data_IF_142436330704
#
_entry.id   IF_142436330704
#
_cell.length_a   1.000
_cell.length_b   1.000
_cell.length_c   1.000
_cell.angle_alpha   90.00
_cell.angle_beta   90.00
_cell.angle_gamma   90.00
#
_symmetry.space_group_name_H-M   'P 1'
#
loop_
_entity.id
_entity.type
_entity.pdbx_description
1 polymer ?
#
# COMPACT_ATOMS: atom_id res chain seq x y z
N UNK A 1 13.37 4.24 -13.04
CA UNK A 1 12.98 4.44 -11.96
C UNK A 1 13.56 2.84 -10.72
N UNK A 2 14.19 3.47 -10.07
CA UNK A 2 14.64 2.06 -9.25
C UNK A 2 13.67 1.85 -8.37
N UNK A 3 13.64 0.37 -8.01
CA UNK A 3 12.97 -0.68 -7.17
C UNK A 3 13.19 -0.08 -6.27
N UNK A 4 12.33 0.14 -5.46
CA UNK A 4 12.24 0.37 -3.50
C UNK A 4 12.56 -0.88 -2.87
N UNK A 5 13.76 -1.05 -1.99
CA UNK A 5 13.44 -2.49 -1.39
C UNK A 5 12.56 -2.67 -0.15
N UNK A 6 11.85 -3.04 -0.35
CA UNK A 6 10.20 -2.77 0.41
C UNK A 6 10.61 -4.23 1.78
N UNK A 7 11.55 -4.94 1.30
CA UNK A 7 11.32 -6.43 2.45
C UNK A 7 11.33 -6.37 4.10
N UNK A 8 12.01 -5.23 4.49
CA UNK A 8 12.03 -4.61 5.67
C UNK A 8 10.34 -3.80 6.46
N UNK A 9 9.88 -3.36 5.37
CA UNK A 9 8.60 -2.78 5.59
C UNK A 9 7.65 -3.80 5.77
N UNK A 10 7.42 -5.36 4.24
CA UNK A 10 6.68 -6.58 4.22
C UNK A 10 7.05 -7.56 5.73
N UNK A 11 8.17 -7.23 6.06
CA UNK A 11 8.07 -7.90 7.29
C UNK A 11 7.68 -7.34 8.79
N UNK A 12 8.07 -6.11 8.76
CA UNK A 12 6.77 -5.44 9.81
C UNK A 12 5.47 -5.78 9.79
N UNK A 13 4.83 -5.25 8.07
CA UNK A 13 3.71 -5.48 8.15
C UNK A 13 2.88 -7.33 8.76
N UNK A 14 3.84 -7.94 8.07
CA UNK A 14 3.60 -9.36 8.00
C UNK A 14 3.89 -9.60 10.08
N UNK A 15 4.53 -8.87 10.59
CA UNK A 15 4.44 -8.77 12.18
C UNK A 15 2.49 -8.30 12.83
N UNK A 16 2.38 -7.35 11.92
CA UNK A 16 1.23 -6.47 12.27
C UNK A 16 0.03 -7.17 12.16
N UNK A 17 0.25 -8.16 11.01
CA UNK A 17 -1.11 -9.21 10.95
C UNK A 17 -1.17 -10.49 12.09
N UNK A 18 -0.75 -10.02 12.56
CA UNK A 18 -0.51 -11.79 13.92
C UNK A 18 -0.64 -10.65 15.39
N UNK A 19 -0.43 -9.48 15.30
CA UNK A 19 -0.50 -9.10 16.54
C UNK A 19 -1.61 -8.89 17.17
N UNK A 20 -1.96 -9.22 18.38
CA UNK A 20 -3.44 -9.63 18.80
C UNK A 20 -4.39 -7.93 19.41
N UNK A 21 -3.31 -7.41 19.42
CA UNK A 21 -3.98 -5.49 20.15
C UNK A 21 -4.36 -4.95 18.52
N UNK A 22 -4.53 -5.75 17.07
CA UNK A 22 -5.04 -5.10 16.14
C UNK A 22 -6.19 -6.39 15.43
N UNK A 23 -5.61 -7.26 15.31
CA UNK A 23 -6.76 -8.31 15.02
C UNK A 23 -7.03 -9.51 15.91
N UNK A 24 -8.01 -10.24 15.92
CA UNK A 24 -8.23 -11.21 17.12
C UNK A 24 -7.46 -12.76 17.21
N UNK A 25 -7.28 -12.76 15.46
CA UNK A 25 -6.85 -13.89 14.88
C UNK A 25 -6.15 -13.66 13.98
N UNK A 26 -4.62 -14.49 13.85
CA UNK A 26 -4.05 -13.96 12.93
C UNK A 26 -4.44 -14.40 10.96
N UNK A 27 -4.60 -12.79 10.45
CA UNK A 27 -4.85 -12.77 9.01
C UNK A 27 -3.67 -13.14 7.90
N UNK A 28 -4.23 -14.12 7.39
CA UNK A 28 -3.31 -14.51 5.88
C UNK A 28 -3.05 -13.51 5.06
N UNK A 29 -4.29 -12.67 4.53
CA UNK A 29 -4.04 -12.01 3.56
C UNK A 29 -4.49 -10.19 4.22
N UNK A 30 -4.15 -9.39 3.38
CA UNK A 30 -4.46 -8.04 3.46
C UNK A 30 -4.67 -7.18 2.38
N UNK A 31 -5.61 -6.54 2.33
CA UNK A 31 -5.91 -5.71 0.65
C UNK A 31 -5.61 -4.63 1.12
N UNK A 32 -4.73 -3.81 0.60
CA UNK A 32 -4.36 -2.29 0.07
C UNK A 32 -5.05 -1.78 -0.65
N UNK A 33 -6.25 -0.89 -1.24
CA UNK A 33 -6.90 -0.23 -1.52
C UNK A 33 -6.10 0.79 -2.38
N UNK A 34 -6.50 1.28 -3.56
CA UNK A 34 -5.88 2.06 -4.53
C UNK A 34 -6.90 3.79 -4.10
N UNK A 35 -7.49 3.62 -2.83
CA UNK A 35 -8.32 4.83 -3.18
C UNK A 35 -8.32 5.17 -1.82
N UNK A 36 -8.89 6.63 -1.01
CA UNK A 36 -9.14 7.24 0.13
C UNK A 36 -10.32 6.61 0.74
N UNK A 37 -10.59 7.62 2.06
CA UNK A 37 -11.95 7.01 2.22
C UNK A 37 -13.22 7.53 1.75
N UNK A 38 -12.75 8.59 0.70
CA UNK A 38 -14.06 9.14 0.16
C UNK A 38 -14.02 9.21 -1.63
N UNK A 39 -13.24 8.48 -1.72
CA UNK A 39 -13.19 7.63 -3.34
C UNK A 39 -12.71 8.78 -4.34
N UNK A 40 -11.87 9.36 -3.83
CA UNK A 40 -10.83 10.97 -4.59
C UNK A 40 -10.63 10.49 -5.59
N UNK A 41 -10.73 11.02 -6.77
CA UNK A 41 -9.80 11.17 -8.14
C UNK A 41 -8.60 10.79 -8.29
N UNK A 42 -8.36 12.15 -6.93
CA UNK A 42 -6.53 12.11 -6.94
C UNK A 42 -6.38 11.80 -5.10
N UNK A 43 -5.41 11.28 -5.02
CA UNK A 43 -4.78 10.80 -3.67
C UNK A 43 -4.13 11.82 -3.42
N UNK A 44 -4.31 12.51 -2.14
CA UNK A 44 -3.35 13.14 -1.06
C UNK A 44 -1.88 12.06 -1.45
N UNK A 45 -0.76 12.74 -0.67
CA UNK A 45 0.35 11.79 -0.32
C UNK A 45 0.32 11.30 1.11
N UNK A 46 -0.29 11.35 1.72
CA UNK A 46 -0.71 10.46 2.97
C UNK A 46 -1.74 9.15 2.66
N UNK A 47 -2.47 9.08 1.48
CA UNK A 47 -3.16 8.09 1.71
C UNK A 47 -2.59 7.51 0.13
N UNK A 48 -1.32 7.34 -0.15
CA UNK A 48 -0.63 6.33 -1.12
C UNK A 48 -0.34 5.38 -0.20
N UNK A 49 -0.94 4.38 0.06
CA UNK A 49 -0.38 3.38 1.25
C UNK A 49 0.36 2.29 0.32
N UNK A 50 -0.66 2.56 -1.32
CA UNK A 50 0.20 1.06 -1.78
C UNK A 50 1.33 1.09 -2.17
N UNK A 51 1.38 2.77 -2.84
CA UNK A 51 3.00 3.24 -3.32
C UNK A 51 4.30 3.12 -1.98
N UNK A 52 3.64 3.55 -0.86
CA UNK A 52 4.20 3.25 0.37
C UNK A 52 5.07 1.57 0.76
N UNK A 53 4.24 0.69 0.71
CA UNK A 53 4.31 -0.69 1.06
C UNK A 53 5.13 -1.38 -0.19
N UNK A 54 4.45 -0.92 -1.48
CA UNK A 54 5.16 -2.02 -2.85
C UNK A 54 6.42 -0.62 -3.55
N UNK A 55 6.40 0.18 -3.49
CA UNK A 55 7.30 1.09 -4.14
C UNK A 55 6.46 1.42 -5.51
N UNK A 56 5.09 1.06 -6.01
CA UNK A 56 4.53 1.03 -7.06
C UNK A 56 3.62 2.27 -7.17
N UNK A 57 3.99 3.55 -8.06
CA UNK A 57 3.14 4.66 -8.39
C UNK A 57 2.02 4.35 -9.34
N UNK A 58 1.71 3.71 -9.97
CA UNK A 58 0.93 3.57 -10.86
C UNK A 58 -0.28 3.94 -10.59
N UNK A 59 -1.36 4.48 -10.56
CA UNK A 59 -2.89 4.64 -10.38
C UNK A 59 -3.73 3.80 -10.90
N UNK A 60 -3.56 3.31 -12.21
CA UNK A 60 -4.33 1.95 -12.80
C UNK A 60 -3.31 1.45 -14.02
N UNK A 61 -3.16 0.07 -14.52
CA UNK A 61 -2.25 0.34 -15.86
C UNK A 61 -2.78 1.23 -17.13
N UNK A 62 -2.73 2.47 -17.11
CA UNK A 62 -2.18 3.09 -18.15
C UNK A 62 -0.86 4.51 -18.04
N UNK A 63 -0.26 4.43 -18.73
CA UNK A 63 0.46 5.38 -18.85
C UNK A 63 0.04 6.50 -19.73
N UNK A 64 -0.41 7.41 -18.56
CA UNK A 64 -0.47 8.76 -19.39
C UNK A 64 0.37 9.29 -18.90
N UNK A 65 1.99 9.24 -19.41
CA UNK A 65 3.07 10.33 -19.12
C UNK A 65 2.83 11.38 -20.44
N UNK A 66 2.59 12.78 -19.64
CA UNK A 66 2.43 14.23 -20.19
C UNK A 66 3.83 14.67 -19.42
N UNK A 67 4.83 14.11 -20.04
CA UNK A 67 6.28 15.19 -21.00
C UNK A 67 6.94 14.33 -21.59
#
# INVERSE_FOLDING_TARGET
>A
MAMKNTGVLLKRMRALLKNTNYVSDPLQAYIIPCTDAHQSEYLAPCDRRRAFISGFTGTTGMFSDFY
#
